data_IF_106483917941
#
_entry.id   IF_106483917941
#
_cell.length_a   1.000
_cell.length_b   1.000
_cell.length_c   1.000
_cell.angle_alpha   90.00
_cell.angle_beta   90.00
_cell.angle_gamma   90.00
#
_symmetry.space_group_name_H-M   'P 1'
#
loop_
_entity.id
_entity.type
_entity.pdbx_description
1 polymer ?
#
# COMPACT_ATOMS: atom_id res chain seq x y z
N UNK A 1 10.82 -19.80 18.21
CA UNK A 1 11.51 -19.23 18.09
C UNK A 1 10.90 -18.05 18.07
N UNK A 2 10.97 -17.02 19.35
CA UNK A 2 10.24 -16.46 19.66
C UNK A 2 11.44 -14.67 19.45
N UNK A 3 11.17 -14.21 18.56
CA UNK A 3 11.63 -12.42 18.83
C UNK A 3 12.62 -12.22 18.09
N UNK A 4 12.49 -12.32 16.35
CA UNK A 4 13.54 -11.17 15.76
C UNK A 4 13.53 -9.68 15.63
N UNK A 5 12.06 -9.41 16.38
CA UNK A 5 11.33 -8.20 16.20
C UNK A 5 11.47 -7.45 17.51
N UNK A 6 11.72 -8.04 18.68
CA UNK A 6 10.95 -7.53 20.21
C UNK A 6 11.90 -6.98 20.37
N UNK A 7 13.66 -6.41 19.73
CA UNK A 7 14.34 -5.05 20.46
C UNK A 7 14.12 -4.26 19.14
N UNK A 8 13.56 -3.43 18.95
CA UNK A 8 13.39 -2.24 17.79
C UNK A 8 14.43 -1.29 18.51
N UNK A 9 15.27 -1.40 17.55
CA UNK A 9 16.55 0.03 17.45
C UNK A 9 15.76 1.16 17.64
N UNK A 10 16.25 1.87 18.55
CA UNK A 10 16.05 3.42 19.38
C UNK A 10 15.56 3.99 17.57
N UNK A 11 14.41 4.80 17.49
CA UNK A 11 13.42 5.18 15.90
C UNK A 11 14.44 5.36 15.24
N UNK A 12 13.97 4.44 14.15
CA UNK A 12 14.69 4.71 12.74
C UNK A 12 13.60 5.93 12.53
N UNK A 13 14.37 7.56 12.48
CA UNK A 13 13.66 8.38 12.13
C UNK A 13 13.15 8.22 10.49
N UNK A 14 12.08 8.72 10.53
CA UNK A 14 11.42 8.50 8.74
C UNK A 14 12.39 9.12 7.70
N UNK A 15 12.32 8.43 6.66
CA UNK A 15 13.32 8.88 5.87
C UNK A 15 13.38 9.76 5.13
N UNK A 16 12.45 10.62 4.99
CA UNK A 16 11.81 11.83 4.46
C UNK A 16 11.63 13.05 5.76
N UNK A 17 11.66 12.80 6.74
CA UNK A 17 11.53 13.77 7.65
C UNK A 17 11.53 14.86 7.99
N UNK A 18 12.90 14.79 6.77
CA UNK A 18 14.01 16.43 6.87
C UNK A 18 13.31 16.83 5.09
N UNK A 19 12.27 15.93 4.28
CA UNK A 19 12.28 16.48 3.22
C UNK A 19 11.58 18.10 2.52
N UNK A 20 12.36 18.61 1.81
CA UNK A 20 11.41 20.31 1.24
C UNK A 20 10.09 20.01 1.37
N UNK A 21 9.61 18.74 1.08
CA UNK A 21 7.70 18.44 0.37
C UNK A 21 7.52 18.15 1.67
N UNK A 22 7.71 17.74 2.66
CA UNK A 22 7.24 17.32 4.54
C UNK A 22 6.41 18.57 4.63
N UNK A 23 5.32 18.16 5.14
CA UNK A 23 4.39 19.09 5.53
C UNK A 23 3.94 18.79 7.15
N UNK A 24 2.99 19.42 7.70
CA UNK A 24 2.40 19.23 9.36
C UNK A 24 1.20 18.23 8.89
N UNK A 25 0.72 18.40 7.42
CA UNK A 25 -0.61 17.05 6.95
C UNK A 25 0.41 15.44 6.82
N UNK A 26 1.50 15.82 5.85
CA UNK A 26 2.19 14.63 5.66
C UNK A 26 2.72 13.98 7.23
N UNK A 27 2.97 14.96 7.85
CA UNK A 27 3.86 14.14 9.13
C UNK A 27 2.49 13.89 10.41
N UNK A 28 1.35 14.27 10.10
CA UNK A 28 0.47 13.28 10.51
C UNK A 28 -0.08 12.10 10.17
N UNK A 29 -0.15 12.27 8.80
CA UNK A 29 -0.43 11.18 8.00
C UNK A 29 0.86 9.75 8.57
N UNK A 30 2.20 10.21 8.57
CA UNK A 30 2.89 9.43 8.91
C UNK A 30 2.53 8.53 9.72
N UNK A 31 1.91 9.54 11.13
CA UNK A 31 2.40 8.91 12.40
C UNK A 31 1.03 8.07 12.91
N UNK A 32 -0.05 8.84 11.75
CA UNK A 32 -1.07 7.36 11.69
C UNK A 32 -1.07 6.07 10.98
N UNK A 33 -0.37 6.03 9.91
CA UNK A 33 0.14 4.97 9.09
C UNK A 33 1.06 4.51 10.10
N UNK A 34 2.07 4.70 11.19
CA UNK A 34 2.71 4.47 11.88
C UNK A 34 2.35 3.28 12.88
N UNK A 35 1.20 4.16 13.60
CA UNK A 35 0.38 3.55 14.58
C UNK A 35 -0.47 2.41 13.80
N UNK A 36 -1.45 2.76 12.70
CA UNK A 36 -1.87 1.75 11.98
C UNK A 36 -0.79 0.08 12.13
N UNK A 37 0.20 0.32 11.29
CA UNK A 37 0.88 -0.69 11.16
C UNK A 37 1.59 -1.55 12.28
N UNK A 38 1.70 -0.73 13.16
CA UNK A 38 2.28 -0.88 15.17
C UNK A 38 0.86 -2.17 15.36
N UNK A 39 -0.51 -1.25 15.49
CA UNK A 39 -1.14 -2.10 16.10
C UNK A 39 -1.82 -3.05 15.77
N UNK A 40 -1.91 -3.19 14.14
CA UNK A 40 -3.02 -3.90 13.38
C UNK A 40 -2.30 -5.03 11.99
N UNK A 41 -1.10 -4.64 11.77
CA UNK A 41 -0.11 -5.70 10.84
C UNK A 41 0.85 -6.09 11.82
N UNK A 42 1.72 -5.39 12.53
CA UNK A 42 2.92 -6.24 13.64
C UNK A 42 2.49 -7.41 14.44
N UNK A 43 1.29 -7.65 15.12
CA UNK A 43 1.15 -8.48 16.22
C UNK A 43 0.54 -9.64 15.41
N UNK A 44 0.33 -9.81 13.82
CA UNK A 44 0.04 -10.78 13.59
C UNK A 44 0.64 -11.22 12.27
N UNK A 45 2.22 -10.54 11.99
CA UNK A 45 3.16 -10.74 10.85
C UNK A 45 3.23 -12.39 11.02
N UNK A 46 3.47 -13.18 11.96
CA UNK A 46 4.14 -14.33 12.33
C UNK A 46 3.14 -15.45 11.73
N UNK A 47 1.62 -14.73 12.00
CA UNK A 47 0.19 -15.69 11.30
C UNK A 47 0.51 -15.27 9.65
N UNK A 48 0.71 -14.31 9.14
CA UNK A 48 0.39 -13.74 7.92
C UNK A 48 1.68 -14.56 7.52
N UNK A 49 2.86 -14.58 7.78
CA UNK A 49 3.90 -15.35 7.09
C UNK A 49 3.32 -16.65 7.04
N UNK A 50 3.27 -17.39 8.05
CA UNK A 50 2.65 -19.02 8.39
C UNK A 50 1.64 -19.15 7.05
N UNK A 51 0.51 -18.44 6.93
CA UNK A 51 -0.50 -18.58 5.71
C UNK A 51 -0.54 -18.09 4.83
N UNK A 52 0.87 -17.20 4.95
CA UNK A 52 1.36 -17.14 3.26
C UNK A 52 0.77 -15.92 2.43
N UNK A 53 -0.51 -15.41 3.21
CA UNK A 53 -1.56 -14.07 3.30
C UNK A 53 -1.73 -13.13 3.98
N UNK A 54 -1.65 -12.27 3.86
CA UNK A 54 -2.29 -11.01 5.03
C UNK A 54 -3.94 -11.27 4.94
N UNK A 55 -4.66 -10.97 6.01
CA UNK A 55 -5.91 -11.44 6.35
C UNK A 55 -6.82 -10.03 5.44
N UNK A 56 -7.78 -10.39 4.75
CA UNK A 56 -8.71 -9.87 3.96
C UNK A 56 -9.16 -8.26 4.87
N UNK A 57 -9.55 -8.46 6.80
CA UNK A 57 -9.84 -7.17 7.43
C UNK A 57 -8.68 -6.39 7.53
N UNK A 58 -7.54 -6.60 7.28
CA UNK A 58 -6.42 -5.84 7.27
C UNK A 58 -6.50 -5.19 6.21
N UNK A 59 -6.73 -5.31 5.10
CA UNK A 59 -7.28 -4.89 3.78
C UNK A 59 -8.44 -3.86 4.25
N UNK A 60 -9.46 -4.27 4.70
CA UNK A 60 -10.22 -3.56 5.15
C UNK A 60 -10.43 -2.50 6.02
N UNK A 61 -9.32 -2.44 7.10
CA UNK A 61 -9.30 -1.57 8.43
C UNK A 61 -8.50 -0.88 7.57
N UNK A 62 -7.07 -1.02 6.66
CA UNK A 62 -6.07 0.01 5.82
C UNK A 62 -7.24 0.51 4.87
N UNK A 63 -7.86 0.56 4.55
CA UNK A 63 -9.07 1.44 3.81
C UNK A 63 -9.89 2.37 4.18
N UNK A 64 -10.36 1.78 5.69
CA UNK A 64 -10.71 2.50 6.45
C UNK A 64 -9.93 3.98 7.23
N UNK A 65 -8.97 3.36 7.04
CA UNK A 65 -7.47 4.35 7.48
C UNK A 65 -7.39 5.84 6.44
N UNK A 66 -7.48 4.74 4.87
CA UNK A 66 -7.06 5.99 3.93
C UNK A 66 -5.84 5.24 3.19
N UNK A 67 -5.48 4.57 4.14
CA UNK A 67 -3.88 4.34 3.26
C UNK A 67 -4.10 3.36 1.78
N UNK A 68 -5.03 2.83 1.38
CA UNK A 68 -4.86 2.33 0.43
C UNK A 68 -4.79 2.85 -0.87
N UNK A 69 -5.80 4.13 -1.20
CA UNK A 69 -5.26 4.99 -1.76
C UNK A 69 -5.37 6.38 -1.53
N UNK A 70 -4.17 6.92 -1.21
CA UNK A 70 -4.10 8.28 -0.58
C UNK A 70 -3.86 9.01 -1.69
N UNK A 71 -3.54 9.14 -2.63
CA UNK A 71 -3.20 9.59 -4.13
C UNK A 71 -4.09 9.74 -5.16
N UNK A 72 -5.57 9.02 -4.99
CA UNK A 72 -6.32 8.66 -6.03
C UNK A 72 -7.84 9.73 -5.56
N UNK A 73 -8.36 10.31 -6.50
CA UNK A 73 -9.29 11.51 -6.37
C UNK A 73 -10.47 10.74 -5.48
N UNK A 74 -11.16 11.60 -4.84
CA UNK A 74 -11.80 11.96 -3.02
C UNK A 74 -13.60 11.05 -4.22
N UNK A 75 -13.46 11.47 -5.80
CA UNK A 75 -14.51 10.76 -6.69
C UNK A 75 -14.68 9.32 -6.94
N UNK A 76 -13.38 8.86 -6.79
CA UNK A 76 -12.93 7.59 -6.76
C UNK A 76 -12.78 6.71 -5.45
N UNK A 77 -13.23 7.41 -4.11
CA UNK A 77 -13.14 6.96 -2.93
C UNK A 77 -11.61 7.18 -2.25
N UNK A 78 -10.81 7.90 -2.82
CA UNK A 78 -9.82 8.03 -2.41
C UNK A 78 -9.56 9.34 -1.61
N UNK A 79 -8.35 9.66 -1.01
CA UNK A 79 -7.99 10.80 -0.33
C UNK A 79 -7.98 12.02 -0.45
N UNK A 80 -7.81 12.11 -2.06
CA UNK A 80 -7.22 13.32 -2.89
C UNK A 80 -5.78 14.19 -3.27
N UNK A 81 -5.36 13.10 -2.13
CA UNK A 81 -3.85 13.23 -2.11
C UNK A 81 -3.22 13.75 -3.40
N UNK A 82 -1.56 13.47 -3.21
CA UNK A 82 -0.65 13.21 -3.98
C UNK A 82 0.37 11.95 -4.21
N UNK A 83 1.34 11.91 -4.61
CA UNK A 83 2.37 10.72 -4.53
C UNK A 83 3.37 10.77 -3.26
N UNK A 84 3.31 12.19 -2.65
CA UNK A 84 3.90 12.30 -1.69
C UNK A 84 3.32 11.52 0.02
N UNK A 85 1.67 11.42 -0.34
CA UNK A 85 1.06 10.99 0.62
C UNK A 85 1.37 9.19 0.71
N UNK A 86 1.78 8.82 -0.42
CA UNK A 86 1.93 7.25 -0.77
C UNK A 86 2.91 7.27 -0.37
N UNK A 87 4.10 8.07 -0.53
CA UNK A 87 5.56 7.79 -0.07
C UNK A 87 5.67 7.81 1.41
N UNK A 88 5.02 8.27 1.99
CA UNK A 88 4.96 8.55 3.30
C UNK A 88 4.56 7.34 3.89
N UNK A 89 3.35 6.98 3.54
CA UNK A 89 2.79 6.14 3.88
C UNK A 89 3.30 4.77 3.86
N UNK A 90 4.15 4.60 2.23
CA UNK A 90 5.46 3.23 2.15
C UNK A 90 5.92 3.40 2.59
N UNK A 91 6.79 4.43 3.18
CA UNK A 91 8.06 4.70 4.09
C UNK A 91 7.97 4.04 5.39
N UNK A 92 6.75 4.06 6.21
CA UNK A 92 6.31 3.75 7.82
C UNK A 92 5.85 1.85 7.34
N UNK A 93 5.56 1.41 6.03
CA UNK A 93 4.97 0.22 5.94
C UNK A 93 6.72 -0.32 5.53
N UNK A 94 7.79 0.11 5.11
CA UNK A 94 8.86 0.08 4.77
C UNK A 94 9.78 0.08 6.36
N UNK A 95 9.52 0.63 6.81
CA UNK A 95 9.68 1.00 8.82
C UNK A 95 9.33 0.19 9.45
N UNK A 96 8.15 -0.55 9.02
CA UNK A 96 7.68 -1.74 9.91
C UNK A 96 8.26 -3.15 9.90
N UNK A 97 9.32 -3.40 8.77
CA UNK A 97 9.81 -4.46 8.44
C UNK A 97 9.03 -5.07 7.97
N UNK A 98 7.57 -5.24 7.10
CA UNK A 98 6.92 -6.08 6.58
C UNK A 98 7.13 -6.07 5.13
N UNK A 99 6.97 -6.98 4.46
CA UNK A 99 7.75 -7.75 3.02
C UNK A 99 6.12 -7.73 2.71
N UNK A 100 4.99 -8.24 3.20
CA UNK A 100 4.21 -9.43 3.02
C UNK A 100 2.38 -8.91 2.49
N UNK A 101 2.18 -7.47 3.17
CA UNK A 101 1.02 -6.69 2.54
C UNK A 101 0.85 -6.03 1.01
N UNK A 102 1.69 -6.21 0.87
CA UNK A 102 1.80 -6.08 -0.57
C UNK A 102 1.13 -4.24 -0.81
N UNK A 103 0.80 -3.71 -0.20
CA UNK A 103 0.37 -2.35 -0.27
C UNK A 103 0.70 -1.76 -1.67
N UNK A 104 2.39 -1.64 -1.67
CA UNK A 104 2.88 -0.46 -3.22
C UNK A 104 2.46 -1.74 -4.35
N UNK A 105 1.77 -2.85 -4.57
CA UNK A 105 1.77 -3.54 -5.80
C UNK A 105 0.10 -3.35 -6.09
N UNK A 106 -0.58 -2.73 -4.79
CA UNK A 106 -2.10 -2.75 -4.96
C UNK A 106 -2.43 -1.27 -5.57
N UNK A 107 -1.41 -0.41 -5.27
CA UNK A 107 -1.38 1.21 -5.75
C UNK A 107 -1.02 1.07 -7.25
N UNK A 108 -0.06 0.30 -7.42
CA UNK A 108 0.59 0.46 -8.69
C UNK A 108 -1.00 -0.36 -10.06
N UNK A 109 -1.58 -1.39 -9.35
CA UNK A 109 -2.68 -1.74 -10.22
C UNK A 109 -3.86 -0.17 -9.85
N UNK A 110 -4.22 0.26 -9.22
CA UNK A 110 -4.51 1.51 -8.77
C UNK A 110 -4.67 2.67 -9.88
N UNK A 111 -3.40 3.02 -9.78
CA UNK A 111 -2.79 4.10 -10.94
C UNK A 111 -3.26 3.50 -12.04
N UNK A 112 -2.71 2.02 -12.51
CA UNK A 112 -3.21 1.85 -13.81
C UNK A 112 -4.51 1.89 -14.16
N UNK A 113 -5.32 1.91 -13.70
CA UNK A 113 -6.59 1.57 -13.71
C UNK A 113 -7.32 3.33 -13.56
N UNK A 114 -6.56 4.06 -12.61
CA UNK A 114 -6.95 5.41 -12.92
C UNK A 114 -6.66 6.12 -14.11
N UNK A 115 -5.20 5.57 -15.01
CA UNK A 115 -4.74 6.24 -15.85
C UNK A 115 -5.26 5.90 -17.35
N UNK A 116 -5.58 4.53 -17.32
CA UNK A 116 -5.89 4.19 -18.35
C UNK A 116 -6.86 3.28 -18.25
N UNK A 117 -7.55 3.37 -17.38
CA UNK A 117 -9.32 2.97 -17.56
C UNK A 117 -10.33 3.44 -18.42
N UNK A 118 -11.47 3.00 -18.66
CA UNK A 118 -12.81 3.82 -18.96
C UNK A 118 -13.19 4.48 -18.03
N UNK A 119 -14.37 5.47 -17.69
CA UNK A 119 -15.06 6.17 -16.80
C UNK A 119 -15.49 4.93 -16.18
N UNK A 120 -16.46 4.08 -16.91
CA UNK A 120 -17.22 3.02 -15.92
C UNK A 120 -15.89 1.95 -14.98
N UNK A 121 -15.09 1.52 -15.50
CA UNK A 121 -14.12 0.65 -15.42
C UNK A 121 -13.35 1.40 -13.55
N UNK A 122 -12.96 2.74 -13.65
CA UNK A 122 -12.35 3.67 -12.74
C UNK A 122 -13.97 3.99 -11.80
N UNK A 123 -14.64 3.89 -12.41
CA UNK A 123 -15.98 4.33 -11.48
C UNK A 123 -16.98 2.59 -10.58
N UNK A 124 -16.26 1.57 -11.46
CA UNK A 124 -16.79 0.41 -11.19
C UNK A 124 -15.41 0.00 -9.92
N UNK A 125 -14.11 0.12 -9.80
CA UNK A 125 -13.01 -0.45 -9.80
C UNK A 125 -12.54 0.15 -8.18
N UNK A 126 -12.28 1.11 -8.51
CA UNK A 126 -11.17 2.31 -8.12
C UNK A 126 -12.21 2.28 -6.91
N UNK A 127 -13.55 2.12 -6.05
CA UNK A 127 -13.84 3.10 -4.83
C UNK A 127 -13.83 1.54 -3.95
N UNK A 128 -14.03 0.10 -4.88
CA UNK A 128 -13.82 -1.35 -3.99
C UNK A 128 -12.60 -1.19 -3.59
N UNK A 129 -11.50 -1.01 -4.82
CA UNK A 129 -9.88 -1.40 -4.22
C UNK A 129 -9.71 0.18 -3.21
N UNK A 130 -10.09 1.51 -2.97
CA UNK A 130 -10.03 2.13 -2.02
C UNK A 130 -10.58 1.42 -0.76
N UNK A 131 -11.51 1.30 -0.48
CA UNK A 131 -12.04 0.30 0.76
C UNK A 131 -11.46 -1.06 1.27
N UNK A 132 -10.10 -1.63 0.10
CA UNK A 132 -9.78 -2.98 0.10
C UNK A 132 -10.82 -4.34 0.24
N UNK A 133 -11.52 -3.86 -0.15
CA UNK A 133 -12.92 -4.66 -0.54
C UNK A 133 -12.51 -5.79 -1.79
N UNK A 134 -11.66 -5.01 -2.88
CA UNK A 134 -10.87 -6.02 -3.69
C UNK A 134 -8.76 -5.31 -3.21
N UNK A 135 -8.40 -6.01 -3.67
CA UNK A 135 -7.02 -6.17 -3.72
C UNK A 135 -6.20 -5.97 -5.41
N UNK A 136 -5.38 -5.03 -5.45
CA UNK A 136 -4.93 -4.78 -6.64
C UNK A 136 -3.69 -6.19 -6.78
N UNK A 137 -3.51 -6.72 -7.97
CA UNK A 137 -2.33 -7.35 -8.30
C UNK A 137 -1.65 -7.37 -9.73
N UNK A 138 -0.43 -7.31 -9.84
CA UNK A 138 0.13 -7.27 -11.28
C UNK A 138 0.75 -8.55 -12.09
N UNK A 139 -0.02 -9.10 -13.04
CA UNK A 139 0.83 -10.05 -13.78
C UNK A 139 1.46 -9.83 -15.01
N UNK A 140 2.84 -9.78 -14.92
CA UNK A 140 3.58 -9.22 -16.12
C UNK A 140 4.23 -10.67 -16.68
N UNK A 141 4.64 -11.61 -15.88
CA UNK A 141 5.46 -12.62 -16.71
C UNK A 141 4.66 -13.89 -17.08
N UNK A 142 5.18 -14.02 -18.60
CA UNK A 142 4.44 -14.71 -19.30
C UNK A 142 5.53 -15.91 -19.58
N UNK A 143 4.93 -17.49 -20.03
CA UNK A 143 5.93 -18.79 -20.20
C UNK A 143 6.96 -17.85 -21.52
N UNK A 144 6.79 -17.21 -22.30
CA UNK A 144 7.90 -16.12 -23.54
C UNK A 144 8.38 -15.25 -22.86
N UNK A 145 8.28 -14.61 -22.01
CA UNK A 145 8.35 -13.43 -21.13
C UNK A 145 8.86 -12.75 -20.43
N UNK A 146 10.00 -12.15 -19.50
CA UNK A 146 9.93 -11.71 -18.16
C UNK A 146 10.45 -10.41 -18.61
N UNK A 147 12.08 -10.45 -18.22
CA UNK A 147 13.03 -8.83 -18.43
C UNK A 147 12.13 -7.98 -20.17
N UNK A 148 11.60 -8.94 -21.02
CA UNK A 148 11.40 -8.20 -22.43
C UNK A 148 10.01 -8.06 -22.30
N UNK A 149 9.44 -6.89 -21.61
CA UNK A 149 8.00 -6.65 -21.67
C UNK A 149 7.27 -6.23 -22.79
N UNK A 150 7.96 -6.07 -23.93
CA UNK A 150 7.44 -5.73 -25.00
C UNK A 150 6.85 -7.02 -25.79
N UNK A 151 7.60 -8.39 -25.07
CA UNK A 151 6.96 -9.72 -25.89
C UNK A 151 5.86 -10.27 -25.21
N UNK A 152 4.96 -9.67 -24.62
CA UNK A 152 3.72 -9.59 -23.25
C UNK A 152 2.86 -9.90 -24.63
N UNK A 153 2.33 -11.30 -24.76
CA UNK A 153 0.95 -11.55 -26.10
C UNK A 153 0.04 -11.91 -25.13
N UNK A 154 -0.28 -11.24 -24.00
CA UNK A 154 -1.50 -11.95 -23.53
C UNK A 154 -2.14 -10.44 -23.71
N UNK A 155 -3.69 -10.40 -24.15
CA UNK A 155 -4.64 -9.15 -24.57
C UNK A 155 -5.94 -8.84 -24.01
#
# INVERSE_FOLDING_TARGET
>A
MTGIFQERPERIKMIFSDAAWMNEELSMLADAAEKFFAAELLPNIDEYIEQKQVSLELWQKAGEYGLLAASIPEEYGGMGGDYTHEAVIFSELGRSGDTGFGLHVHNIAIHYILAFGTEDQRQRWLPRLATGELRGGICMTEPGTGSDLQAIRTR
#
